data_IF_545899769889
#
_entry.id   IF_545899769889
#
_cell.length_a   1.000
_cell.length_b   1.000
_cell.length_c   1.000
_cell.angle_alpha   90.00
_cell.angle_beta   90.00
_cell.angle_gamma   90.00
#
_symmetry.space_group_name_H-M   'P 1'
#
loop_
_entity.id
_entity.type
_entity.pdbx_description
1 polymer ?
#
# COMPACT_ATOMS: atom_id res chain seq x y z
N UNK A 1 -6.19 9.67 25.57
CA UNK A 1 -6.88 10.16 24.77
C UNK A 1 -7.84 9.01 24.33
N UNK A 2 -8.87 8.75 25.68
CA UNK A 2 -9.41 7.47 25.44
C UNK A 2 -10.76 8.21 25.09
N UNK A 3 -11.32 8.83 25.37
CA UNK A 3 -12.68 9.39 25.38
C UNK A 3 -13.14 10.24 23.87
N UNK A 4 -12.65 10.26 23.11
CA UNK A 4 -12.83 10.60 21.88
C UNK A 4 -13.53 9.21 21.29
N UNK A 5 -12.87 7.84 21.28
CA UNK A 5 -13.34 6.51 20.89
C UNK A 5 -13.96 5.86 20.99
N UNK A 6 -14.56 6.06 22.23
CA UNK A 6 -15.87 5.71 22.83
C UNK A 6 -17.02 6.26 22.23
N UNK A 7 -17.10 7.08 22.32
CA UNK A 7 -18.57 7.96 21.28
C UNK A 7 -18.62 8.18 20.12
N UNK A 8 -17.73 7.36 19.05
CA UNK A 8 -17.59 7.10 17.60
C UNK A 8 -17.88 5.66 17.28
N UNK A 9 -19.31 5.54 16.39
CA UNK A 9 -19.49 4.72 15.99
C UNK A 9 -18.38 3.61 15.16
N UNK A 10 -17.34 3.69 15.79
CA UNK A 10 -15.94 3.13 14.99
C UNK A 10 -16.42 1.70 14.23
N UNK A 11 -17.31 0.74 14.88
CA UNK A 11 -17.75 -0.63 14.23
C UNK A 11 -18.72 -0.31 13.16
N UNK A 12 -19.15 0.82 13.09
CA UNK A 12 -20.08 0.69 11.56
C UNK A 12 -19.39 2.06 10.68
N UNK A 13 -17.66 2.33 10.90
CA UNK A 13 -17.51 3.15 9.67
C UNK A 13 -16.93 2.48 8.32
N UNK A 14 -17.47 2.37 7.43
CA UNK A 14 -17.25 1.73 5.98
C UNK A 14 -15.97 2.01 5.17
N UNK A 15 -15.11 3.44 5.52
CA UNK A 15 -14.43 4.50 4.72
C UNK A 15 -13.70 4.87 5.89
N UNK A 16 -12.15 4.66 6.03
CA UNK A 16 -11.33 5.80 6.77
C UNK A 16 -10.21 6.05 5.86
N UNK A 17 -10.21 7.71 5.93
CA UNK A 17 -9.31 8.19 5.27
C UNK A 17 -7.99 8.91 6.25
N UNK A 18 -6.61 8.59 6.05
CA UNK A 18 -5.54 8.68 7.08
C UNK A 18 -4.10 9.70 6.52
N UNK A 19 -3.90 10.32 7.19
CA UNK A 19 -3.31 11.28 6.57
C UNK A 19 -2.21 11.92 7.83
N UNK A 20 -1.07 10.92 8.20
CA UNK A 20 -0.44 11.44 9.68
C UNK A 20 0.73 10.53 9.37
N UNK A 21 2.19 11.60 9.23
CA UNK A 21 3.53 11.09 8.74
C UNK A 21 3.85 10.57 10.31
N UNK A 22 3.64 11.46 11.34
CA UNK A 22 4.48 11.29 12.51
C UNK A 22 3.29 11.13 13.51
N UNK A 23 2.35 10.65 13.75
CA UNK A 23 1.22 10.45 14.86
C UNK A 23 1.22 9.11 14.66
N UNK A 24 1.11 8.08 13.95
CA UNK A 24 0.93 6.28 13.78
C UNK A 24 1.99 5.86 13.15
N UNK A 25 3.01 5.66 14.23
CA UNK A 25 4.16 4.96 14.20
C UNK A 25 4.58 3.28 14.00
N UNK A 26 3.53 2.86 14.52
CA UNK A 26 3.73 1.52 14.80
C UNK A 26 2.33 0.70 14.50
N UNK A 27 2.03 -0.67 14.39
CA UNK A 27 0.98 -1.45 14.17
C UNK A 27 0.12 -0.83 15.68
N UNK A 28 0.90 -0.84 16.15
CA UNK A 28 -0.05 -0.75 17.72
C UNK A 28 -0.44 0.12 17.93
N UNK A 29 -0.38 1.59 17.20
CA UNK A 29 -0.93 2.92 17.05
C UNK A 29 -2.27 2.34 16.78
N UNK A 30 -1.68 2.01 15.26
CA UNK A 30 -2.76 1.46 14.38
C UNK A 30 -4.07 0.92 15.03
N UNK A 31 -3.81 -0.33 15.99
CA UNK A 31 -5.08 -1.06 16.62
C UNK A 31 -5.32 -0.29 17.40
N UNK A 32 -4.94 0.62 18.17
CA UNK A 32 -5.45 1.87 19.43
C UNK A 32 -6.65 2.57 19.06
N UNK A 33 -6.21 2.90 17.91
CA UNK A 33 -7.18 4.25 16.93
C UNK A 33 -7.91 3.84 16.38
N UNK A 34 -7.88 2.62 15.96
CA UNK A 34 -8.73 2.41 14.41
C UNK A 34 -9.40 0.38 14.47
N UNK A 35 -8.59 0.01 15.69
CA UNK A 35 -9.07 -1.46 15.79
C UNK A 35 -10.24 -2.09 16.21
N UNK A 36 -11.33 -1.18 16.51
CA UNK A 36 -12.75 -1.11 16.41
C UNK A 36 -13.48 -1.00 15.15
N UNK A 37 -12.83 -0.55 13.82
CA UNK A 37 -13.33 -0.33 12.60
C UNK A 37 -13.78 -1.71 12.03
N UNK A 38 -14.13 -3.04 12.63
CA UNK A 38 -14.11 -4.00 11.82
C UNK A 38 -14.84 -3.93 10.41
N UNK A 39 -15.68 -2.74 10.17
CA UNK A 39 -16.58 -3.08 8.79
C UNK A 39 -15.60 -2.18 7.96
N UNK A 40 -14.60 -2.05 8.39
CA UNK A 40 -13.93 -0.97 7.16
C UNK A 40 -14.09 -1.72 5.92
N UNK A 41 -14.26 -1.04 4.94
CA UNK A 41 -14.52 -1.77 3.47
C UNK A 41 -13.46 -0.59 2.53
N UNK A 42 -13.30 0.82 2.60
CA UNK A 42 -12.07 1.08 2.39
C UNK A 42 -10.91 2.27 3.08
N UNK A 43 -9.77 1.92 2.67
CA UNK A 43 -8.88 2.64 3.61
C UNK A 43 -8.41 3.51 2.73
N UNK A 44 -8.23 4.84 2.96
CA UNK A 44 -7.68 6.17 2.09
C UNK A 44 -5.90 6.44 3.24
N UNK A 45 -4.79 6.14 2.10
CA UNK A 45 -3.31 6.77 3.47
C UNK A 45 -2.96 7.66 2.46
N UNK A 46 -2.72 8.79 3.09
CA UNK A 46 -2.29 9.92 2.01
C UNK A 46 -0.86 10.62 2.79
N UNK A 47 -0.11 10.59 1.97
CA UNK A 47 1.06 10.79 2.35
C UNK A 47 2.25 10.29 3.10
N UNK A 48 1.45 9.32 3.34
CA UNK A 48 2.61 8.07 4.63
C UNK A 48 1.98 6.62 4.30
N UNK A 49 3.38 5.56 4.36
CA UNK A 49 3.06 4.32 4.21
C UNK A 49 4.10 3.71 5.15
N UNK A 50 4.07 4.39 6.19
CA UNK A 50 4.75 3.07 7.15
C UNK A 50 4.69 1.43 7.34
N UNK A 51 5.86 0.74 8.11
CA UNK A 51 5.95 -0.23 8.35
C UNK A 51 4.92 -0.78 9.13
N UNK A 52 4.59 0.72 9.74
CA UNK A 52 3.14 0.39 11.03
C UNK A 52 2.40 -0.28 10.52
N UNK A 53 1.49 0.27 9.34
CA UNK A 53 0.74 0.20 8.82
C UNK A 53 0.43 -1.26 8.07
N UNK A 54 1.38 -1.63 7.30
CA UNK A 54 1.32 -2.99 6.59
C UNK A 54 1.22 -4.35 8.08
N UNK A 55 2.51 -4.06 9.09
CA UNK A 55 2.10 -5.05 10.18
C UNK A 55 0.91 -5.07 10.32
N UNK A 56 0.14 -4.05 10.55
CA UNK A 56 -1.67 -4.02 11.06
C UNK A 56 -2.19 -4.81 10.12
N UNK A 57 -1.95 -4.51 9.22
CA UNK A 57 -3.09 -5.03 8.21
C UNK A 57 -2.25 -6.50 7.62
N UNK A 58 -1.41 -6.99 7.96
CA UNK A 58 -0.40 -8.86 7.63
C UNK A 58 -0.41 -9.50 9.24
N UNK A 59 -0.68 -8.88 10.37
CA UNK A 59 -0.63 -10.10 11.39
C UNK A 59 0.73 -9.79 12.01
N UNK A 60 1.71 -9.32 11.64
CA UNK A 60 3.06 -9.32 12.52
C UNK A 60 2.65 -8.55 14.08
N UNK A 61 1.86 -8.24 14.38
CA UNK A 61 1.52 -8.12 15.60
C UNK A 61 1.52 -8.59 17.29
N UNK A 62 0.81 -9.78 17.03
CA UNK A 62 -0.15 -10.43 18.06
C UNK A 62 -0.66 -12.09 17.85
N UNK A 63 0.27 -13.02 18.64
CA UNK A 63 -0.84 -14.22 18.79
C UNK A 63 -2.09 -14.17 19.02
N UNK A 64 -2.69 -14.97 17.69
CA UNK A 64 -4.10 -14.54 18.26
C UNK A 64 -5.41 -13.42 18.37
N UNK A 65 -4.65 -12.59 17.19
CA UNK A 65 -5.47 -11.40 16.35
C UNK A 65 -5.59 -11.78 15.15
N UNK A 66 -6.73 -10.74 14.65
CA UNK A 66 -7.14 -11.07 13.22
C UNK A 66 -6.17 -9.92 12.46
N UNK A 67 -6.51 -9.72 11.58
CA UNK A 67 -5.26 -8.55 10.71
C UNK A 67 -6.93 -7.27 10.70
N UNK A 68 -6.13 -5.73 11.06
CA UNK A 68 -6.97 -5.03 11.14
C UNK A 68 -7.79 -5.10 9.55
N UNK A 69 -9.06 -4.40 9.91
CA UNK A 69 -10.15 -4.35 8.52
C UNK A 69 -9.98 -6.01 7.87
N UNK A 70 -10.82 -6.62 8.78
CA UNK A 70 -11.27 -8.10 7.94
C UNK A 70 -11.88 -8.22 6.76
N UNK A 71 -12.67 -6.95 6.42
CA UNK A 71 -13.78 -7.18 5.34
C UNK A 71 -12.94 -5.99 4.36
N UNK A 72 -11.92 -5.63 4.14
CA UNK A 72 -11.24 -4.28 3.47
C UNK A 72 -11.39 -4.64 1.93
N UNK A 73 -11.80 -4.02 1.66
CA UNK A 73 -12.16 -3.98 -0.05
C UNK A 73 -11.46 -3.23 -1.05
N UNK A 74 -10.98 -2.21 -0.42
CA UNK A 74 -10.06 -1.18 -1.59
C UNK A 74 -8.82 -0.82 -0.71
N UNK A 75 -7.87 -0.84 -1.16
CA UNK A 75 -7.09 0.32 -0.44
C UNK A 75 -6.80 0.99 -1.35
N UNK A 76 -6.56 2.74 -1.02
CA UNK A 76 -6.03 3.57 -1.76
C UNK A 76 -4.81 4.36 -0.96
N UNK A 77 -3.44 4.10 -1.79
CA UNK A 77 -2.27 5.35 -1.43
C UNK A 77 -2.70 6.36 -2.30
N UNK A 78 -2.20 7.84 -1.87
CA UNK A 78 -2.03 8.75 -2.56
C UNK A 78 -1.09 9.38 -2.10
N UNK A 79 -0.15 10.37 -2.91
CA UNK A 79 1.16 10.92 -2.41
C UNK A 79 2.22 10.10 -2.12
N UNK A 80 2.21 8.73 -1.70
CA UNK A 80 2.80 8.00 -0.86
C UNK A 80 4.27 7.42 -1.68
N UNK A 81 5.36 7.64 -0.94
CA UNK A 81 6.28 6.84 -1.50
C UNK A 81 6.82 5.58 -1.03
N UNK A 82 6.43 4.84 -1.75
CA UNK A 82 6.59 3.41 -1.47
C UNK A 82 7.94 2.42 -2.42
N UNK A 83 8.49 3.21 -2.37
CA UNK A 83 10.17 3.15 -2.91
C UNK A 83 11.33 2.86 -1.81
N UNK A 84 10.90 3.51 -0.70
CA UNK A 84 11.54 3.92 0.23
C UNK A 84 11.89 2.66 1.42
N UNK A 85 10.98 1.32 1.10
CA UNK A 85 10.55 0.90 2.17
C UNK A 85 11.35 -0.81 1.97
N UNK A 86 11.80 -1.16 2.98
CA UNK A 86 12.69 -2.14 3.33
C UNK A 86 11.70 -4.14 2.43
N UNK A 87 10.70 -4.22 2.61
CA UNK A 87 9.91 -4.93 1.81
C UNK A 87 9.46 -4.23 0.79
N UNK A 88 9.51 -5.41 -0.48
CA UNK A 88 8.87 -5.19 -1.78
C UNK A 88 7.23 -4.82 -1.71
N UNK A 89 6.43 -3.95 -2.19
CA UNK A 89 5.16 -3.38 -2.11
C UNK A 89 4.19 -5.02 -2.62
N UNK A 90 5.12 -5.85 -3.26
CA UNK A 90 4.18 -6.87 -3.95
C UNK A 90 4.39 -8.05 -2.83
N UNK A 91 5.35 -7.59 -2.19
CA UNK A 91 5.32 -8.36 -0.61
C UNK A 91 4.21 -8.83 0.20
N UNK A 92 4.45 -7.20 0.54
CA UNK A 92 2.77 -6.93 1.66
C UNK A 92 1.56 -7.14 1.06
N UNK A 93 1.83 -6.78 -0.40
CA UNK A 93 -0.48 -7.08 -0.65
C UNK A 93 -0.40 -9.01 -0.66
N UNK A 94 0.95 -9.62 -1.36
CA UNK A 94 0.58 -10.98 -0.94
C UNK A 94 0.32 -11.47 0.79
N UNK A 95 1.39 -11.09 1.59
CA UNK A 95 1.22 -11.02 2.92
C UNK A 95 -0.44 -10.78 3.33
N UNK A 96 -0.68 -9.40 3.30
CA UNK A 96 -2.03 -9.07 3.40
C UNK A 96 -3.34 -9.99 2.48
N UNK A 97 -3.28 -10.43 1.23
CA UNK A 97 -4.07 -11.66 1.20
C UNK A 97 -4.29 -12.85 2.11
N UNK A 98 -2.85 -13.43 2.49
CA UNK A 98 -2.78 -14.78 3.21
C UNK A 98 -3.35 -14.35 4.68
N UNK A 99 -3.64 -13.61 4.91
CA UNK A 99 -4.14 -12.54 6.44
C UNK A 99 -5.54 -12.20 6.28
N UNK A 100 -5.94 -11.95 5.12
CA UNK A 100 -7.62 -11.95 5.08
C UNK A 100 -7.89 -12.26 3.85
N UNK A 101 -8.14 -13.44 2.85
CA UNK A 101 -8.20 -14.01 1.81
C UNK A 101 -9.20 -13.64 0.95
N UNK A 102 -9.15 -13.01 -0.30
CA UNK A 102 -10.14 -12.58 -1.25
C UNK A 102 -11.01 -11.21 -0.44
N UNK A 103 -10.21 -10.85 0.56
CA UNK A 103 -11.18 -9.80 0.94
C UNK A 103 -10.58 -8.50 0.31
N UNK A 104 -9.47 -8.33 -0.14
CA UNK A 104 -9.17 -6.84 -0.78
C UNK A 104 -9.21 -7.28 -2.12
N UNK A 105 -9.78 -6.23 -3.09
CA UNK A 105 -10.52 -6.07 -4.41
C UNK A 105 -9.75 -5.85 -5.25
N UNK A 106 -9.39 -4.59 -4.74
CA UNK A 106 -8.61 -3.45 -5.18
C UNK A 106 -7.80 -2.52 -4.57
N UNK A 107 -6.44 -2.62 -5.46
CA UNK A 107 -5.69 -1.59 -4.86
C UNK A 107 -5.42 -0.12 -5.86
N UNK A 108 -5.37 0.74 -5.55
CA UNK A 108 -5.65 2.09 -5.78
C UNK A 108 -4.03 2.96 -5.94
N UNK A 109 -3.48 3.57 -6.70
CA UNK A 109 -2.52 4.14 -6.55
C UNK A 109 -2.11 5.86 -7.15
N UNK A 110 -2.61 6.71 -6.71
CA UNK A 110 -2.32 8.15 -6.97
C UNK A 110 -1.52 9.12 -6.47
N UNK A 111 -0.57 9.37 -7.58
CA UNK A 111 0.36 10.21 -7.31
C UNK A 111 1.49 9.80 -6.28
N UNK A 112 1.92 8.26 -6.65
CA UNK A 112 2.73 7.58 -5.76
C UNK A 112 4.17 7.70 -6.51
N UNK A 113 5.17 7.80 -6.02
CA UNK A 113 6.33 7.37 -6.78
C UNK A 113 6.55 6.20 -6.57
N UNK A 114 6.21 5.73 -8.01
CA UNK A 114 6.31 3.65 -8.43
C UNK A 114 6.69 3.55 -9.63
N UNK A 115 7.87 3.01 -9.21
CA UNK A 115 8.01 2.23 -10.93
C UNK A 115 7.36 1.84 -11.56
N UNK A 116 6.79 1.68 -12.92
CA UNK A 116 6.12 1.03 -13.45
C UNK A 116 6.08 -0.44 -13.66
N UNK A 117 7.25 -0.65 -13.81
CA UNK A 117 8.17 -2.21 -13.84
C UNK A 117 7.40 -3.16 -12.71
N UNK A 118 7.66 -2.25 -11.46
CA UNK A 118 7.46 -2.95 -9.86
C UNK A 118 5.44 -3.16 -10.16
N UNK A 119 4.67 -1.94 -10.66
CA UNK A 119 3.36 -2.76 -10.82
C UNK A 119 3.26 -3.96 -12.11
N UNK A 120 3.65 -3.92 -12.42
CA UNK A 120 3.47 -5.04 -13.41
C UNK A 120 3.73 -6.09 -13.16
N UNK A 121 4.39 -6.54 -11.91
CA UNK A 121 4.67 -7.73 -11.81
C UNK A 121 3.79 -7.82 -9.99
N UNK A 122 2.98 -7.31 -9.98
CA UNK A 122 1.68 -7.21 -8.69
C UNK A 122 0.62 -7.88 -9.66
N UNK A 123 0.09 -9.43 -9.22
CA UNK A 123 -0.74 -10.08 -9.64
C UNK A 123 -1.68 -9.69 -8.50
N UNK A 124 -2.70 -9.38 -8.37
CA UNK A 124 -3.55 -8.95 -7.76
C UNK A 124 -5.03 -8.70 -8.67
N UNK A 125 -6.18 -8.95 -8.06
CA UNK A 125 -7.79 -8.86 -8.69
C UNK A 125 -7.61 -7.46 -9.28
N UNK A 126 -7.52 -6.37 -9.03
CA UNK A 126 -7.36 -4.71 -9.52
C UNK A 126 -6.53 -4.15 -8.99
N UNK A 127 -5.61 -3.51 -9.72
CA UNK A 127 -5.12 -2.41 -9.89
C UNK A 127 -5.23 -1.34 -10.50
N UNK A 128 -5.14 -0.26 -9.90
CA UNK A 128 -5.34 0.92 -10.79
C UNK A 128 -4.34 1.84 -10.35
N UNK A 129 -3.78 3.00 -11.26
CA UNK A 129 -2.90 3.71 -11.06
C UNK A 129 -3.43 5.12 -11.85
N UNK A 130 -2.87 6.59 -11.01
CA UNK A 130 -3.82 7.55 -11.47
C UNK A 130 -5.02 7.33 -12.39
N UNK A 131 -5.90 6.70 -11.75
CA UNK A 131 -7.15 6.87 -12.48
C UNK A 131 -7.15 5.75 -13.70
N UNK A 132 -6.24 5.59 -14.29
CA UNK A 132 -5.95 4.61 -15.23
C UNK A 132 -6.61 3.06 -14.54
N UNK A 133 -7.14 1.99 -15.68
CA UNK A 133 -7.23 0.75 -15.50
C UNK A 133 -6.38 0.42 -16.07
N UNK A 134 -5.92 0.77 -17.32
CA UNK A 134 -5.45 0.48 -18.59
C UNK A 134 -3.27 1.02 -18.02
N UNK A 135 -2.53 0.15 -17.34
CA UNK A 135 -1.29 0.44 -17.36
C UNK A 135 -1.10 1.38 -18.46
N UNK A 136 -0.47 2.61 -18.50
CA UNK A 136 -0.57 2.93 -20.37
C UNK A 136 0.61 2.28 -20.86
N UNK A 137 -0.27 1.48 -21.97
CA UNK A 137 1.07 0.42 -22.59
C UNK A 137 1.81 1.13 -23.18
N UNK A 138 3.27 1.25 -22.82
CA UNK A 138 4.89 1.69 -22.76
C UNK A 138 5.16 1.01 -24.31
N UNK A 139 4.87 1.97 -24.89
CA UNK A 139 5.93 2.49 -26.03
C UNK A 139 7.05 1.67 -25.85
N UNK A 140 7.23 0.44 -26.29
CA UNK A 140 8.40 0.06 -26.44
C UNK A 140 9.64 1.36 -27.23
N UNK A 141 10.36 2.11 -26.36
CA UNK A 141 11.24 2.84 -26.22
C UNK A 141 12.15 1.75 -26.99
N UNK A 142 12.60 2.32 -28.18
CA UNK A 142 13.53 1.16 -29.14
C UNK A 142 15.24 1.50 -28.64
N UNK A 143 15.62 0.05 -29.04
CA UNK A 143 16.88 -0.15 -28.69
C UNK A 143 17.50 0.99 -29.57
N UNK A 144 18.18 1.79 -28.65
CA UNK A 144 19.27 2.67 -28.89
C UNK A 144 20.84 1.76 -29.19
N UNK A 145 20.75 1.08 -30.19
CA UNK A 145 21.85 0.98 -30.54
C UNK A 145 23.41 2.33 -30.48
N UNK A 146 23.88 2.14 -29.65
CA UNK A 146 25.22 2.97 -29.49
C UNK A 146 26.43 2.30 -29.64
N UNK A 147 26.89 1.49 -30.79
CA UNK A 147 28.15 1.48 -31.22
C UNK A 147 28.64 2.53 -31.76
N UNK A 148 29.86 3.31 -30.85
CA UNK A 148 30.82 4.02 -30.68
C UNK A 148 31.72 2.95 -30.63
N UNK A 149 33.09 2.61 -31.36
CA UNK A 149 34.22 2.06 -31.33
C UNK A 149 34.84 3.30 -31.16
N UNK A 150 35.58 4.17 -30.01
CA UNK A 150 37.32 4.31 -29.87
C UNK A 150 38.37 3.81 -28.98
N UNK A 151 39.11 3.43 -30.15
CA UNK A 151 40.72 3.29 -29.87
C UNK A 151 40.79 4.06 -29.26
N UNK A 152 41.73 4.36 -28.54
CA UNK A 152 42.55 5.44 -27.92
C UNK A 152 43.82 5.10 -27.09
N UNK A 153 44.87 5.49 -26.66
CA UNK A 153 46.13 4.68 -26.88
C UNK A 153 46.83 5.20 -25.32
N UNK A 154 47.58 4.55 -24.75
CA UNK A 154 48.26 4.85 -23.39
C UNK A 154 48.75 4.60 -22.04
N UNK A 155 49.02 4.66 -21.18
CA UNK A 155 50.51 4.19 -20.80
C UNK A 155 50.84 3.18 -20.91
#
# INVERSE_FOLDING_TARGET
MQAVVDVLPLDAITTLVTRSEYAILSAKDFFTLFGACRSLRHLVVIDFCGLGLWAALTLEYMDGTQPMFPVLECLTFDGVDLNDNERPLKKRLIDRDVAAPGTLKVVRFFDCDLKRTSLKKIKFPKVIWNGSEELPHGEEEGEDDDDDEDDDDGW
#
